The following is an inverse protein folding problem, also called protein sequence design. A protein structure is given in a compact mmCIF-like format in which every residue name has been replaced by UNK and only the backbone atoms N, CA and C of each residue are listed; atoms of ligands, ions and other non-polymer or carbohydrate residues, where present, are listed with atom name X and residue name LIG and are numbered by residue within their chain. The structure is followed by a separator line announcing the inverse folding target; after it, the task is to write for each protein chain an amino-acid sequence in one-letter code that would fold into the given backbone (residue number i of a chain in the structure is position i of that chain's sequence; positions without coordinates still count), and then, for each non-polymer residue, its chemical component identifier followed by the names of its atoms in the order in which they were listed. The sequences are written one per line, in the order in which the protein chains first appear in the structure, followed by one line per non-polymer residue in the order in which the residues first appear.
data_IF_875808183778
#
_entry.id   IF_875808183778
#
_cell.length_a   1.000
_cell.length_b   1.000
_cell.length_c   1.000
_cell.angle_alpha   90.00
_cell.angle_beta   90.00
_cell.angle_gamma   90.00
#
_symmetry.space_group_name_H-M   'P 1'
#
loop_
_entity.id
_entity.type
_entity.pdbx_description
1 polymer ?
#
# COMPACT_ATOMS: atom_id res chain seq x y z
N UNK A 1 87.12 -22.32 -9.27
CA UNK A 1 86.01 -22.79 -8.84
C UNK A 1 85.05 -22.13 -8.26
N UNK A 2 85.13 -20.76 -8.61
CA UNK A 2 84.33 -19.69 -8.46
C UNK A 2 82.94 -19.64 -9.71
N UNK A 3 83.52 -19.93 -10.77
CA UNK A 3 83.02 -20.27 -12.16
C UNK A 3 81.43 -20.60 -12.32
N UNK A 4 81.53 -22.12 -11.58
CA UNK A 4 80.41 -23.20 -11.78
C UNK A 4 79.41 -22.51 -10.67
N UNK A 5 79.60 -22.22 -9.44
CA UNK A 5 77.93 -21.90 -8.44
C UNK A 5 77.78 -20.42 -9.37
N UNK A 6 78.28 -19.64 -9.63
CA UNK A 6 77.73 -18.08 -10.37
C UNK A 6 76.76 -18.08 -11.27
N UNK A 7 77.34 -19.16 -12.34
CA UNK A 7 76.18 -19.62 -13.91
C UNK A 7 75.39 -20.20 -13.23
N UNK A 8 75.21 -21.12 -12.12
CA UNK A 8 73.95 -22.49 -11.39
C UNK A 8 73.53 -21.26 -10.94
N UNK A 9 73.77 -20.65 -9.83
CA UNK A 9 72.73 -19.47 -9.21
C UNK A 9 72.18 -18.68 -10.31
N UNK A 10 72.98 -18.42 -11.35
CA UNK A 10 71.99 -17.01 -12.40
C UNK A 10 71.16 -17.99 -13.26
N UNK A 11 71.22 -19.15 -13.94
CA UNK A 11 70.47 -20.11 -14.26
C UNK A 11 69.51 -20.34 -12.96
N UNK A 12 69.31 -20.34 -12.72
CA UNK A 12 68.27 -20.79 -11.37
C UNK A 12 67.46 -19.22 -10.99
N UNK A 13 67.82 -18.16 -11.20
CA UNK A 13 67.34 -17.48 -10.68
C UNK A 13 66.45 -16.80 -11.89
N UNK A 14 66.83 -17.11 -13.19
CA UNK A 14 66.11 -16.82 -14.21
C UNK A 14 65.34 -17.41 -14.93
N UNK A 15 65.27 -18.64 -14.71
CA UNK A 15 64.49 -20.00 -14.44
C UNK A 15 63.00 -19.31 -13.12
N UNK A 16 63.58 -19.14 -12.15
CA UNK A 16 62.64 -18.91 -11.04
C UNK A 16 61.97 -17.42 -11.32
N UNK A 17 62.35 -16.85 -11.89
CA UNK A 17 61.86 -15.22 -12.52
C UNK A 17 60.56 -15.06 -13.84
N UNK A 18 60.83 -16.44 -14.73
CA UNK A 18 59.94 -16.42 -15.61
C UNK A 18 58.99 -17.24 -15.42
N UNK A 19 58.91 -18.74 -14.50
CA UNK A 19 58.04 -19.80 -14.45
C UNK A 19 57.99 -20.00 -13.16
N UNK A 20 56.89 -19.93 -12.52
CA UNK A 20 56.51 -20.55 -11.09
C UNK A 20 55.86 -21.75 -11.56
N UNK A 21 56.45 -22.50 -11.50
CA UNK A 21 56.54 -23.71 -11.20
C UNK A 21 56.97 -24.52 -9.95
N UNK A 22 56.07 -25.53 -9.21
CA UNK A 22 57.20 -25.77 -7.86
C UNK A 22 57.80 -27.15 -8.49
N UNK A 23 59.08 -27.48 -8.93
CA UNK A 23 59.87 -27.93 -9.19
C UNK A 23 59.50 -29.28 -8.50
N UNK A 24 59.24 -30.28 -9.14
CA UNK A 24 59.65 -31.17 -7.62
C UNK A 24 60.64 -31.49 -7.13
N UNK A 25 60.45 -31.51 -5.75
CA UNK A 25 61.62 -31.35 -4.85
C UNK A 25 62.80 -32.40 -4.89
N UNK A 26 63.08 -33.12 -5.83
CA UNK A 26 63.57 -34.08 -5.96
C UNK A 26 64.95 -33.90 -7.01
N UNK A 27 65.29 -32.49 -7.56
CA UNK A 27 66.29 -32.29 -8.43
C UNK A 27 67.37 -31.59 -8.29
N UNK A 28 67.66 -31.63 -6.81
CA UNK A 28 68.89 -30.60 -6.52
C UNK A 28 70.25 -31.79 -6.75
N UNK A 29 69.68 -33.33 -6.37
CA UNK A 29 70.48 -34.30 -6.23
C UNK A 29 70.94 -34.67 -7.71
N UNK A 30 70.14 -34.07 -8.69
CA UNK A 30 69.79 -34.71 -9.98
C UNK A 30 71.45 -34.10 -11.11
N UNK A 31 71.94 -32.66 -11.00
CA UNK A 31 72.55 -32.12 -12.02
C UNK A 31 74.27 -32.33 -11.29
N UNK A 32 74.02 -33.07 -10.65
CA UNK A 32 75.39 -33.97 -10.41
C UNK A 32 75.92 -35.12 -11.19
N UNK A 33 74.48 -35.31 -11.73
CA UNK A 33 74.26 -36.94 -12.48
C UNK A 33 74.20 -37.15 -14.10
N UNK A 34 74.23 -35.62 -14.13
CA UNK A 34 74.18 -35.31 -15.75
C UNK A 34 75.48 -35.04 -16.89
N UNK A 35 76.95 -35.42 -15.82
CA UNK A 35 77.43 -35.60 -16.72
C UNK A 35 78.15 -37.11 -17.59
N UNK A 36 77.54 -37.87 -17.64
CA UNK A 36 78.20 -38.74 -18.15
C UNK A 36 76.97 -40.04 -18.80
N UNK A 37 76.22 -39.73 -19.83
CA UNK A 37 75.09 -41.05 -20.09
C UNK A 37 73.88 -40.13 -20.85
N UNK A 38 74.20 -38.86 -21.47
CA UNK A 38 72.29 -38.58 -21.82
C UNK A 38 72.54 -39.00 -23.66
N UNK A 39 71.43 -40.14 -23.06
CA UNK A 39 70.74 -40.66 -24.56
C UNK A 39 69.75 -40.01 -24.77
N UNK A 40 70.09 -39.51 -26.28
CA UNK A 40 68.90 -38.15 -26.88
C UNK A 40 67.38 -38.29 -26.40
N UNK A 41 66.78 -39.57 -26.21
CA UNK A 41 65.51 -39.86 -25.82
C UNK A 41 65.44 -39.17 -24.77
N UNK A 42 66.06 -39.07 -23.62
CA UNK A 42 66.33 -38.70 -22.16
C UNK A 42 66.15 -36.95 -22.06
N UNK A 43 66.81 -36.83 -23.13
CA UNK A 43 66.67 -34.88 -23.35
C UNK A 43 65.61 -34.57 -23.93
N UNK A 44 64.93 -35.42 -25.16
CA UNK A 44 63.67 -35.29 -25.37
C UNK A 44 62.11 -35.48 -24.37
N UNK A 45 62.51 -36.30 -23.68
CA UNK A 45 61.16 -36.64 -22.64
C UNK A 45 61.21 -35.38 -21.91
N UNK A 46 62.75 -35.16 -21.23
CA UNK A 46 62.45 -34.47 -20.21
C UNK A 46 62.03 -32.98 -20.94
N UNK A 47 62.34 -32.36 -22.40
CA UNK A 47 61.74 -31.18 -22.82
C UNK A 47 60.38 -31.59 -22.91
N UNK A 48 59.71 -32.51 -23.48
CA UNK A 48 58.44 -32.62 -23.81
C UNK A 48 57.52 -32.76 -21.97
N UNK A 49 58.28 -33.32 -20.69
CA UNK A 49 57.50 -33.13 -19.92
C UNK A 49 57.60 -31.30 -19.14
N UNK A 50 58.52 -30.58 -19.34
CA UNK A 50 58.81 -29.23 -19.00
C UNK A 50 57.28 -28.53 -19.58
N UNK A 51 57.24 -28.48 -21.35
CA UNK A 51 56.21 -28.33 -22.27
C UNK A 51 55.25 -28.74 -21.43
N UNK A 52 54.40 -29.98 -21.09
CA UNK A 52 53.46 -30.39 -20.64
C UNK A 52 52.79 -30.03 -19.05
N UNK A 53 54.05 -29.60 -18.64
CA UNK A 53 53.75 -28.96 -17.22
C UNK A 53 53.26 -27.67 -17.19
N UNK A 54 54.15 -27.00 -18.22
CA UNK A 54 54.20 -25.15 -18.56
C UNK A 54 52.60 -25.66 -19.05
N UNK A 55 51.98 -26.17 -20.16
CA UNK A 55 50.90 -26.05 -20.66
C UNK A 55 49.63 -26.63 -19.74
N UNK A 56 50.09 -27.55 -18.79
CA UNK A 56 49.22 -27.96 -17.75
C UNK A 56 48.73 -26.44 -16.56
N UNK A 57 49.95 -26.11 -16.27
CA UNK A 57 50.14 -24.56 -15.09
C UNK A 57 49.09 -23.58 -15.78
N UNK A 58 49.40 -23.66 -17.19
CA UNK A 58 48.62 -22.36 -18.15
C UNK A 58 46.99 -22.73 -18.31
N UNK A 59 46.75 -23.98 -18.21
CA UNK A 59 45.62 -24.67 -18.27
C UNK A 59 44.62 -24.40 -16.82
N UNK A 60 45.62 -24.66 -15.63
CA UNK A 60 45.13 -24.26 -14.23
C UNK A 60 44.70 -22.97 -14.10
N UNK A 61 45.59 -22.32 -14.32
CA UNK A 61 45.19 -21.12 -14.47
C UNK A 61 43.92 -19.94 -14.90
N UNK A 62 43.94 -20.40 -16.31
CA UNK A 62 42.54 -19.97 -17.61
C UNK A 62 41.07 -20.89 -16.40
N UNK A 63 41.84 -22.62 -15.98
CA UNK A 63 40.45 -22.54 -14.93
C UNK A 63 40.49 -21.88 -13.79
N UNK A 64 40.99 -21.74 -13.08
CA UNK A 64 40.95 -20.45 -12.07
C UNK A 64 40.15 -19.08 -12.43
N UNK A 65 40.65 -18.25 -13.32
CA UNK A 65 40.04 -17.36 -13.87
C UNK A 65 38.71 -17.22 -14.94
N UNK A 66 38.12 -18.44 -15.07
CA UNK A 66 36.79 -18.99 -15.57
C UNK A 66 36.18 -19.00 -14.39
N UNK A 67 36.61 -19.36 -12.92
CA UNK A 67 36.06 -19.66 -12.00
C UNK A 67 35.28 -18.32 -11.36
N UNK A 68 36.71 -17.64 -11.04
CA UNK A 68 36.29 -16.14 -10.93
C UNK A 68 35.30 -15.34 -11.83
N UNK A 69 35.46 -15.79 -12.83
CA UNK A 69 34.63 -14.75 -13.61
C UNK A 69 32.90 -15.58 -13.64
N UNK A 70 33.08 -16.62 -13.37
CA UNK A 70 31.09 -17.44 -13.27
C UNK A 70 31.28 -16.51 -11.32
N UNK A 71 31.98 -16.62 -10.75
CA UNK A 71 31.45 -16.02 -9.29
C UNK A 71 31.26 -14.55 -9.58
N UNK A 72 31.59 -13.62 -10.36
CA UNK A 72 31.63 -12.46 -10.82
C UNK A 72 30.30 -12.09 -11.38
N UNK A 73 30.31 -13.07 -12.48
CA UNK A 73 28.93 -13.02 -13.21
C UNK A 73 27.25 -13.24 -11.57
N UNK A 74 27.80 -14.21 -10.77
CA UNK A 74 26.75 -14.41 -9.98
C UNK A 74 26.42 -13.40 -8.93
N UNK A 75 27.73 -12.56 -8.99
CA UNK A 75 27.07 -11.29 -7.83
C UNK A 75 26.46 -10.25 -8.88
N UNK A 76 26.95 -10.08 -9.88
CA UNK A 76 26.40 -9.31 -10.93
C UNK A 76 24.93 -9.45 -10.71
N UNK A 77 24.82 -10.71 -11.16
CA UNK A 77 23.26 -11.07 -11.20
C UNK A 77 22.05 -10.74 -10.21
N UNK A 78 22.72 -11.13 -9.03
CA UNK A 78 22.47 -10.73 -7.38
C UNK A 78 22.50 -9.41 -7.02
N UNK A 79 22.91 -8.38 -8.06
CA UNK A 79 22.99 -7.06 -7.92
C UNK A 79 21.75 -6.38 -8.33
N UNK A 80 21.67 -7.08 -9.36
CA UNK A 80 20.71 -6.68 -10.50
C UNK A 80 19.01 -7.03 -9.96
N UNK A 81 19.19 -8.35 -9.09
CA UNK A 81 17.63 -8.66 -8.56
C UNK A 81 17.65 -7.79 -7.29
N UNK A 82 18.66 -7.43 -6.63
CA UNK A 82 18.41 -6.56 -5.45
C UNK A 82 18.24 -4.99 -5.73
N UNK A 83 18.55 -4.80 -7.14
CA UNK A 83 18.84 -3.38 -7.32
C UNK A 83 16.71 -2.86 -8.08
N UNK A 84 16.42 -4.15 -8.77
CA UNK A 84 14.87 -4.11 -9.29
C UNK A 84 13.96 -3.97 -7.94
N UNK A 85 14.46 -4.79 -7.22
CA UNK A 85 13.59 -4.82 -5.87
C UNK A 85 13.67 -3.71 -5.53
N UNK A 86 14.81 -2.70 -5.54
CA UNK A 86 15.06 -1.83 -4.47
C UNK A 86 13.92 -0.39 -5.14
N UNK A 87 14.05 -0.71 -6.16
CA UNK A 87 12.76 0.27 -7.32
C UNK A 87 11.66 0.05 -7.18
N UNK A 88 10.91 -1.29 -7.20
CA UNK A 88 9.86 -1.51 -6.52
C UNK A 88 9.72 -0.95 -5.52
N UNK A 89 10.37 -0.96 -3.92
CA UNK A 89 10.08 -0.45 -2.88
C UNK A 89 9.80 0.89 -2.78
N UNK A 90 10.88 1.67 -3.72
CA UNK A 90 10.39 2.66 -4.20
C UNK A 90 9.32 3.42 -4.50
N UNK A 91 8.99 2.55 -5.86
CA UNK A 91 7.61 3.12 -6.19
C UNK A 91 6.30 2.30 -5.12
N UNK A 92 6.58 1.95 -4.38
CA UNK A 92 5.79 1.48 -3.44
C UNK A 92 5.79 2.59 -2.04
N UNK A 93 6.65 3.32 -2.44
CA UNK A 93 6.76 3.95 -1.08
C UNK A 93 6.15 5.64 -1.38
N UNK A 94 6.39 5.78 -2.81
CA UNK A 94 5.93 6.55 -3.48
C UNK A 94 4.14 6.57 -3.50
N UNK A 95 3.68 5.95 -3.60
CA UNK A 95 2.25 5.48 -3.92
C UNK A 95 1.71 5.50 -2.72
N UNK A 96 2.45 5.06 -1.43
CA UNK A 96 1.82 4.75 -0.15
C UNK A 96 1.78 6.26 0.53
N UNK A 97 2.97 7.09 0.50
CA UNK A 97 3.33 9.04 0.82
C UNK A 97 1.83 9.33 -0.30
N UNK A 98 1.42 9.32 -1.05
CA UNK A 98 0.84 9.88 -2.26
C UNK A 98 -1.01 9.23 -1.09
N UNK A 99 -0.96 8.07 -1.07
CA UNK A 99 -1.88 7.59 -0.03
C UNK A 99 -2.29 8.23 1.20
N UNK A 100 -1.60 8.60 2.03
CA UNK A 100 -1.12 9.07 3.11
C UNK A 100 -1.36 10.59 3.20
N UNK A 101 -0.88 11.62 2.03
CA UNK A 101 -1.21 13.09 1.71
C UNK A 101 -2.85 12.96 1.71
N UNK A 102 -3.28 11.92 1.19
CA UNK A 102 -5.06 11.73 0.82
C UNK A 102 -5.93 11.40 2.24
N UNK A 103 -5.24 10.98 2.98
CA UNK A 103 -6.00 10.76 4.16
C UNK A 103 -5.46 11.89 5.07
N UNK A 104 -4.31 11.89 5.38
CA UNK A 104 -4.60 13.27 5.98
C UNK A 104 -5.28 14.70 5.26
N UNK A 105 -5.87 14.69 3.75
CA UNK A 105 -6.63 15.66 3.52
C UNK A 105 -7.88 15.34 4.06
N UNK A 106 -8.60 14.06 3.78
CA UNK A 106 -9.82 13.42 4.28
C UNK A 106 -9.71 13.60 6.22
N UNK A 107 -8.86 13.36 6.43
CA UNK A 107 -9.07 13.94 8.43
C UNK A 107 -9.29 15.27 8.38
N UNK A 108 -8.25 16.41 7.97
CA UNK A 108 -8.14 17.30 8.06
C UNK A 108 -10.18 18.14 7.21
N UNK A 109 -10.83 17.50 6.47
CA UNK A 109 -12.34 17.88 6.10
C UNK A 109 -13.12 17.24 7.21
N UNK A 110 -12.76 15.92 8.21
CA UNK A 110 -13.53 15.68 9.25
C UNK A 110 -13.01 17.03 10.49
N UNK A 111 -12.41 17.37 10.62
CA UNK A 111 -11.65 18.29 12.09
C UNK A 111 -12.82 19.53 11.24
N UNK A 112 -13.09 20.07 10.53
CA UNK A 112 -13.23 21.14 9.77
C UNK A 112 -14.98 20.63 10.45
N UNK A 113 -15.84 19.70 9.83
CA UNK A 113 -17.00 19.50 10.01
C UNK A 113 -17.27 19.19 11.42
N UNK A 114 -16.29 18.73 12.44
CA UNK A 114 -15.99 18.64 14.26
C UNK A 114 -16.12 19.96 14.66
N UNK A 115 -15.57 21.26 13.50
CA UNK A 115 -15.93 22.76 14.11
C UNK A 115 -16.63 23.39 13.77
N UNK A 116 -17.07 23.15 12.67
CA UNK A 116 -18.76 23.60 12.02
C UNK A 116 -19.82 22.61 13.29
N UNK A 117 -19.55 21.67 13.56
CA UNK A 117 -20.74 21.05 14.41
C UNK A 117 -20.51 21.64 16.16
N UNK A 118 -19.07 22.21 17.10
CA UNK A 118 -19.09 23.04 17.59
C UNK A 118 -19.51 24.52 17.95
N UNK A 119 -19.70 24.98 16.86
CA UNK A 119 -19.96 26.70 16.03
C UNK A 119 -21.97 26.18 16.55
N UNK A 120 -22.06 25.22 16.11
CA UNK A 120 -23.83 24.75 15.83
C UNK A 120 -24.22 25.07 16.82
N UNK A 121 -23.52 23.74 18.35
CA UNK A 121 -23.59 23.55 19.60
C UNK A 121 -23.40 24.94 20.20
N UNK A 122 -22.37 25.85 19.92
CA UNK A 122 -22.70 27.03 20.89
C UNK A 122 -23.93 28.38 20.50
N UNK A 123 -24.38 27.68 19.37
CA UNK A 123 -26.08 28.41 18.81
C UNK A 123 -27.27 28.35 19.73
N UNK A 124 -26.91 26.96 20.42
CA UNK A 124 -27.96 25.97 20.64
C UNK A 124 -29.32 26.77 21.78
N UNK A 125 -29.72 27.76 21.76
CA UNK A 125 -30.80 28.05 22.92
C UNK A 125 -32.20 28.46 22.26
N UNK A 126 -32.24 28.24 20.40
CA UNK A 126 -32.91 28.09 19.70
C UNK A 126 -33.47 27.42 18.78
N UNK A 127 -32.89 25.59 18.17
CA UNK A 127 -32.26 25.16 17.55
C UNK A 127 -33.88 24.05 17.53
N UNK A 128 -35.07 24.66 17.11
CA UNK A 128 -36.24 23.64 16.86
C UNK A 128 -35.75 23.06 15.90
N UNK A 129 -36.03 21.34 15.92
CA UNK A 129 -35.79 20.68 14.43
C UNK A 129 -36.88 20.73 13.19
N UNK A 130 -38.11 21.15 13.68
CA UNK A 130 -39.12 21.86 12.70
C UNK A 130 -38.58 22.90 11.86
N UNK A 131 -37.86 23.47 11.74
CA UNK A 131 -37.02 24.72 11.28
C UNK A 131 -36.00 23.79 10.30
N UNK A 132 -35.32 22.73 10.69
CA UNK A 132 -34.05 22.57 9.79
C UNK A 132 -34.99 21.55 9.07
N UNK A 133 -35.98 21.09 8.94
CA UNK A 133 -36.47 19.58 8.40
C UNK A 133 -37.95 20.67 7.59
N UNK A 134 -37.57 21.63 6.54
CA UNK A 134 -38.89 21.68 5.80
C UNK A 134 -38.53 21.37 4.73
N UNK A 135 -39.86 21.03 3.63
CA UNK A 135 -40.55 20.71 2.28
C UNK A 135 -39.77 21.92 1.53
N UNK A 136 -39.31 21.31 0.57
CA UNK A 136 -38.30 21.63 -0.88
C UNK A 136 -39.32 22.72 -1.45
N UNK A 137 -40.59 23.36 -0.94
CA UNK A 137 -40.89 23.80 -1.94
C UNK A 137 -42.54 24.60 -1.01
N UNK A 138 -42.90 25.91 -1.33
CA UNK A 138 -44.04 26.31 0.03
C UNK A 138 -44.96 25.33 0.04
N UNK A 139 -45.62 25.15 -1.12
CA UNK A 139 -46.72 24.68 -1.06
C UNK A 139 -46.60 23.09 -0.59
N UNK A 140 -45.30 22.42 -0.65
CA UNK A 140 -45.69 21.24 0.23
C UNK A 140 -45.71 21.68 1.77
N UNK A 141 -44.63 22.46 2.16
CA UNK A 141 -44.98 22.63 3.58
C UNK A 141 -46.90 23.35 3.78
N UNK A 142 -47.48 23.90 2.93
CA UNK A 142 -48.74 24.56 3.44
C UNK A 142 -49.38 22.62 3.49
N UNK A 143 -49.37 21.49 2.31
CA UNK A 143 -50.28 20.52 2.22
C UNK A 143 -49.52 20.00 3.75
N UNK A 144 -48.23 19.43 3.87
CA UNK A 144 -47.81 19.08 5.16
C UNK A 144 -48.50 19.27 6.65
N UNK A 145 -48.71 21.07 6.67
CA UNK A 145 -49.21 21.80 7.93
C UNK A 145 -50.88 21.32 7.62
N UNK A 146 -51.47 21.68 6.72
CA UNK A 146 -53.01 20.96 6.06
C UNK A 146 -52.89 19.03 6.84
N UNK A 147 -52.14 18.24 6.76
CA UNK A 147 -52.50 16.59 6.82
C UNK A 147 -52.40 17.21 8.57
N UNK A 148 -51.13 17.79 8.94
CA UNK A 148 -51.11 17.65 10.22
C UNK A 148 -52.45 18.03 11.23
N UNK A 149 -52.59 19.51 10.67
CA UNK A 149 -54.25 19.75 11.30
C UNK A 149 -55.38 19.19 11.13
N UNK A 150 -55.64 18.19 10.43
CA UNK A 150 -56.20 16.76 9.60
C UNK A 150 -56.10 16.13 11.60
N UNK A 151 -55.41 15.31 11.46
CA UNK A 151 -55.17 14.53 12.16
C UNK A 151 -54.84 14.78 13.45
N UNK A 152 -54.72 15.97 13.94
CA UNK A 152 -54.41 16.76 14.92
C UNK A 152 -56.58 17.13 15.29
N UNK A 153 -57.17 17.26 14.47
CA UNK A 153 -58.42 17.36 14.57
C UNK A 153 -59.39 16.35 15.00
N UNK A 154 -58.82 15.28 14.26
CA UNK A 154 -59.50 14.08 14.46
C UNK A 154 -59.12 12.90 15.39
N UNK A 155 -57.73 13.11 15.94
CA UNK A 155 -57.61 12.86 17.46
C UNK A 155 -58.48 13.88 18.53
N UNK A 156 -58.41 14.89 18.42
CA UNK A 156 -59.54 15.64 19.14
C UNK A 156 -60.42 15.12 19.11
N UNK A 157 -61.23 14.81 18.24
CA UNK A 157 -62.77 14.34 17.96
C UNK A 157 -62.56 13.17 18.71
N UNK A 158 -61.91 12.02 18.44
CA UNK A 158 -62.05 10.69 19.16
C UNK A 158 -61.85 10.97 20.44
N UNK A 159 -61.12 11.50 21.24
CA UNK A 159 -60.32 11.58 22.79
C UNK A 159 -62.06 12.52 23.31
N UNK A 160 -62.40 13.82 22.99
CA UNK A 160 -63.50 14.13 23.15
C UNK A 160 -64.23 13.18 23.21
N UNK A 161 -64.77 11.98 22.23
CA UNK A 161 -66.04 11.29 21.98
C UNK A 161 -65.88 10.23 23.11
N UNK A 162 -64.52 10.15 23.69
CA UNK A 162 -64.18 9.36 24.82
C UNK A 162 -65.06 9.74 26.06
N UNK A 163 -64.56 10.64 26.49
CA UNK A 163 -64.65 12.05 27.43
C UNK A 163 -66.29 11.73 27.32
N UNK A 164 -67.09 12.20 26.65
CA UNK A 164 -68.07 11.86 26.30
C UNK A 164 -69.06 10.12 27.48
N UNK A 165 -68.33 9.49 26.64
CA UNK A 165 -68.67 8.28 27.46
C UNK A 165 -68.31 8.01 28.89
N UNK A 166 -67.38 8.29 29.04
CA UNK A 166 -67.14 8.76 30.31
C UNK A 166 -67.76 9.92 31.35
N UNK A 167 -68.75 10.36 31.16
CA UNK A 167 -69.31 11.19 31.57
C UNK A 167 -68.93 12.37 31.92
N UNK A 168 -67.50 12.84 31.62
CA UNK A 168 -66.83 14.04 32.20
C UNK A 168 -66.73 15.35 31.46
N UNK A 169 -67.56 15.12 30.05
CA UNK A 169 -67.84 16.80 28.95
C UNK A 169 -69.66 16.33 29.34
N UNK A 170 -70.23 17.13 28.81
CA UNK A 170 -71.53 17.49 28.70
C UNK A 170 -71.79 17.26 27.32
N UNK A 171 -72.97 16.92 26.66
CA UNK A 171 -73.30 16.70 25.00
C UNK A 171 -72.93 18.03 24.40
N UNK A 172 -73.78 19.15 25.01
CA UNK A 172 -74.25 20.40 24.37
C UNK A 172 -72.19 21.00 24.31
N UNK A 173 -71.38 20.80 24.96
CA UNK A 173 -69.88 20.90 25.28
C UNK A 173 -69.04 20.40 23.78
N UNK A 174 -69.41 18.70 23.91
CA UNK A 174 -69.34 18.15 22.80
C UNK A 174 -69.53 18.42 21.39
N UNK A 175 -70.96 18.92 21.27
CA UNK A 175 -71.78 18.66 19.71
C UNK A 175 -70.89 20.21 19.80
N UNK A 176 -70.91 21.32 20.65
CA UNK A 176 -70.14 22.67 20.00
C UNK A 176 -68.52 22.42 19.70
N UNK A 177 -67.64 21.54 20.02
CA UNK A 177 -66.23 21.70 19.67
C UNK A 177 -66.27 20.74 18.64
N UNK A 178 -66.86 19.98 18.31
CA UNK A 178 -66.83 18.79 16.80
C UNK A 178 -67.16 19.66 16.07
N UNK A 179 -68.77 20.44 16.03
CA UNK A 179 -68.75 21.22 14.70
C UNK A 179 -67.89 22.65 14.68
N UNK A 180 -67.39 22.92 15.37
CA UNK A 180 -66.46 24.39 14.89
C UNK A 180 -65.30 23.82 14.57
N UNK A 181 -64.56 22.35 15.06
CA UNK A 181 -63.79 21.65 14.54
C UNK A 181 -63.26 21.41 12.93
N UNK A 182 -64.84 20.80 12.71
CA UNK A 182 -65.43 20.28 11.76
C UNK A 182 -65.42 21.60 10.83
N UNK A 183 -65.95 22.82 10.79
CA UNK A 183 -66.09 23.82 10.42
C UNK A 183 -64.87 24.48 9.85
N UNK A 184 -63.77 24.65 10.84
CA UNK A 184 -62.35 25.09 10.64
C UNK A 184 -61.75 24.89 9.63
N UNK A 185 -61.75 23.17 9.50
CA UNK A 185 -61.12 22.07 9.10
C UNK A 185 -61.66 22.30 7.38
N UNK A 186 -62.85 22.83 7.01
CA UNK A 186 -63.76 22.45 5.56
C UNK A 186 -63.07 23.97 4.60
N UNK A 187 -63.04 25.16 6.17
CA UNK A 187 -62.60 26.36 5.70
C UNK A 187 -61.08 26.40 5.46
N UNK A 188 -60.15 25.53 5.81
CA UNK A 188 -58.85 25.39 5.72
C UNK A 188 -58.40 24.88 4.24
N UNK A 189 -59.21 23.63 3.92
CA UNK A 189 -59.28 23.43 3.13
C UNK A 189 -59.63 24.12 1.79
N UNK A 190 -60.87 24.96 1.79
CA UNK A 190 -61.39 25.47 0.96
C UNK A 190 -59.91 26.65 0.27
N UNK A 191 -59.22 27.22 1.02
CA UNK A 191 -58.50 28.48 1.09
C UNK A 191 -57.31 27.74 -0.05
N UNK A 192 -57.05 26.50 0.34
CA UNK A 192 -55.51 25.72 -0.02
C UNK A 192 -55.87 25.20 -1.98
N UNK A 193 -57.40 24.91 -2.24
CA UNK A 193 -57.96 24.67 -3.23
C UNK A 193 -58.20 23.03 -3.66
N UNK A 194 -58.09 22.55 -2.28
CA UNK A 194 -58.17 21.26 -2.10
C UNK A 194 -59.80 20.77 -1.90
N UNK A 195 -60.20 20.28 -3.06
CA UNK A 195 -61.75 19.80 -3.14
C UNK A 195 -62.31 19.14 -1.90
N UNK A 196 -63.35 19.35 -1.54
CA UNK A 196 -63.73 19.05 -0.44
C UNK A 196 -64.28 17.13 -0.53
N UNK A 197 -63.69 16.57 -1.05
CA UNK A 197 -64.07 14.83 -2.16
C UNK A 197 -63.86 13.92 -0.31
N UNK A 198 -63.45 14.32 0.87
CA UNK A 198 -63.55 13.19 1.80
C UNK A 198 -64.31 14.00 2.98
N UNK A 199 -65.80 14.18 3.03
CA UNK A 199 -66.39 14.40 4.20
C UNK A 199 -67.43 13.34 4.54
N UNK A 200 -67.21 12.02 4.39
CA UNK A 200 -67.81 10.83 4.03
C UNK A 200 -67.30 9.76 4.71
N UNK A 201 -66.56 10.03 5.85
CA UNK A 201 -66.22 8.68 6.64
C UNK A 201 -66.15 9.86 8.10
#
# INVERSE_FOLDING_TARGET
MITSAVLTHLVVRICHKKFPVPFPASCEHCWSQWGWLISEDTFQAFLISMVSEKLRWQKEEMDSAQAELNALKRTEEDLKQRHQKLEEMVICLDQEAAEDDKNIELLRKKDELSSALEKMDNQSESNDIDEVIIPTAPLYKQILNLYIEENATEDSTFYLGGALRQRVIDLDVFLKHVFCLRALMQKARKNVGLSDLYCLL
#
